data_IF_961450559963
#
_entry.id   IF_961450559963
#
_cell.length_a   1.000
_cell.length_b   1.000
_cell.length_c   1.000
_cell.angle_alpha   90.00
_cell.angle_beta   90.00
_cell.angle_gamma   90.00
#
_symmetry.space_group_name_H-M   'P 1'
#
loop_
_entity.id
_entity.type
_entity.pdbx_description
1 polymer ?
#
# COMPACT_ATOMS: atom_id res chain seq x y z
N UNK A 1 -2.50 30.25 -5.50
CA UNK A 1 -2.61 28.79 -3.85
C UNK A 1 -1.13 28.03 -4.15
N UNK A 2 0.01 27.82 -3.91
CA UNK A 2 0.98 26.86 -4.17
C UNK A 2 -0.21 25.68 -2.96
N UNK A 3 0.54 25.06 -3.93
CA UNK A 3 -0.63 23.30 -3.34
C UNK A 3 0.95 22.51 -3.19
N UNK A 4 1.16 22.14 -1.74
CA UNK A 4 1.87 21.25 -1.18
C UNK A 4 2.08 19.64 -1.71
N UNK A 5 2.69 18.66 -1.36
CA UNK A 5 2.39 17.37 -1.41
C UNK A 5 1.49 17.22 -0.19
N UNK A 6 0.40 16.60 -0.73
CA UNK A 6 -0.72 16.01 -0.40
C UNK A 6 -0.91 15.14 0.74
N UNK A 7 -0.40 14.49 1.94
CA UNK A 7 -0.44 12.97 2.56
C UNK A 7 -1.23 12.28 2.91
N UNK A 8 -2.81 12.67 2.11
CA UNK A 8 -3.87 11.67 2.19
C UNK A 8 -4.43 11.64 0.82
N UNK A 9 -4.73 9.98 0.81
CA UNK A 9 -5.34 9.73 -0.47
C UNK A 9 -7.21 8.93 -0.11
N UNK A 10 -7.91 10.28 -0.70
CA UNK A 10 -9.33 9.68 -0.37
C UNK A 10 -9.16 7.89 -1.18
N UNK A 11 -10.57 7.34 -0.95
CA UNK A 11 -10.13 6.08 -1.33
C UNK A 11 -11.08 6.26 -2.78
N UNK A 12 -12.50 7.03 -3.03
CA UNK A 12 -12.65 7.10 -4.57
C UNK A 12 -11.81 7.72 -5.33
N UNK A 13 -10.19 8.16 -4.92
CA UNK A 13 -9.55 8.69 -6.25
C UNK A 13 -8.24 7.28 -5.98
N UNK A 14 -8.44 6.17 -5.14
CA UNK A 14 -7.43 4.84 -5.54
C UNK A 14 -7.65 4.63 -6.94
N UNK A 15 -6.55 3.86 -7.18
CA UNK A 15 -6.30 3.38 -8.69
C UNK A 15 -7.67 2.15 -8.73
N UNK A 16 -8.50 1.69 -9.65
CA UNK A 16 -9.48 0.91 -9.40
C UNK A 16 -8.69 -0.89 -9.65
N UNK A 17 -7.42 -0.89 -10.26
CA UNK A 17 -6.97 -2.32 -10.26
C UNK A 17 -6.50 -2.63 -8.67
N UNK A 18 -6.69 -1.22 -7.49
CA UNK A 18 -6.29 -1.80 -6.44
C UNK A 18 -7.90 -2.90 -5.75
N UNK A 19 -9.07 -3.08 -6.04
CA UNK A 19 -10.13 -3.50 -6.00
C UNK A 19 -10.44 -2.94 -4.72
N UNK A 20 -10.43 -1.53 -4.16
CA UNK A 20 -10.96 -1.53 -3.39
C UNK A 20 -12.36 -1.59 -2.88
N UNK A 21 -13.36 -1.85 -2.05
CA UNK A 21 -14.72 -1.71 -1.88
C UNK A 21 -14.96 -0.02 -1.41
N UNK A 22 -16.11 0.10 -1.82
CA UNK A 22 -16.61 1.56 -1.78
C UNK A 22 -16.69 2.20 -0.45
N UNK A 23 -17.21 1.14 0.33
CA UNK A 23 -18.03 1.55 1.72
C UNK A 23 -16.91 1.14 2.44
N UNK A 24 -15.50 0.28 2.22
CA UNK A 24 -14.66 0.58 3.52
C UNK A 24 -14.14 1.03 4.14
N UNK A 25 -14.56 2.38 4.31
CA UNK A 25 -13.90 3.46 4.69
C UNK A 25 -13.37 4.62 3.88
N UNK A 26 -12.59 6.04 4.25
CA UNK A 26 -13.12 7.26 3.62
C UNK A 26 -12.22 7.70 3.07
N UNK A 27 -10.65 6.53 3.10
CA UNK A 27 -9.27 6.72 2.67
C UNK A 27 -8.25 5.41 2.08
N UNK A 28 -7.89 5.76 1.59
CA UNK A 28 -7.28 4.16 0.87
C UNK A 28 -5.06 4.52 1.26
N UNK A 29 -4.90 3.55 1.47
CA UNK A 29 -3.49 3.79 1.73
C UNK A 29 -2.71 4.18 0.27
N UNK A 30 -2.12 5.71 0.89
CA UNK A 30 -1.42 6.12 -0.08
C UNK A 30 -0.11 5.96 -0.01
N UNK A 31 0.45 5.35 -1.42
CA UNK A 31 1.79 4.58 -1.04
C UNK A 31 2.65 5.57 -1.05
N UNK A 32 4.06 5.55 -0.07
CA UNK A 32 5.42 6.11 0.01
C UNK A 32 5.53 6.74 -1.37
N UNK A 33 6.73 7.14 -1.62
CA UNK A 33 7.93 7.84 -2.97
C UNK A 33 8.57 6.77 -2.53
N UNK A 34 8.88 5.60 -3.50
CA UNK A 34 9.61 4.86 -3.88
C UNK A 34 9.73 4.32 -5.35
N UNK A 35 10.27 3.02 -5.61
CA UNK A 35 10.50 2.87 -7.06
C UNK A 35 9.29 2.44 -8.11
N UNK A 36 8.22 2.53 -7.37
CA UNK A 36 7.15 2.33 -8.85
C UNK A 36 5.75 3.44 -8.47
N UNK A 37 5.26 4.42 -9.73
CA UNK A 37 4.63 5.10 -9.75
C UNK A 37 3.35 4.91 -9.07
N UNK A 38 2.59 5.60 -8.14
CA UNK A 38 1.55 5.58 -7.48
C UNK A 38 0.68 5.17 -7.62
N UNK A 39 0.06 5.26 -9.29
CA UNK A 39 -0.70 4.85 -9.83
C UNK A 39 -0.43 3.49 -10.78
N UNK A 40 0.76 2.93 -10.90
CA UNK A 40 1.49 1.50 -11.51
C UNK A 40 1.85 0.92 -10.26
N UNK A 41 2.04 1.24 -8.95
CA UNK A 41 2.06 -0.19 -7.76
C UNK A 41 0.65 -0.61 -6.67
N UNK A 42 1.23 -1.42 -6.35
CA UNK A 42 -0.04 -2.09 -5.43
C UNK A 42 1.06 -1.40 -3.87
N UNK A 43 0.47 -0.75 -2.86
CA UNK A 43 0.87 -1.35 -1.32
C UNK A 43 1.08 -2.27 -0.66
N UNK A 44 1.89 -2.40 0.43
CA UNK A 44 1.87 -3.51 0.96
C UNK A 44 0.50 -4.24 1.78
N UNK A 45 0.32 -2.88 2.56
CA UNK A 45 -0.99 -3.00 2.96
C UNK A 45 -1.93 -3.76 2.11
N UNK A 46 -2.16 -3.10 0.99
CA UNK A 46 -3.30 -4.38 0.00
C UNK A 46 -2.85 -5.50 -0.48
N UNK A 47 -1.85 -5.59 -0.63
CA UNK A 47 -0.98 -7.22 -0.70
C UNK A 47 -1.44 -8.15 0.19
N UNK A 48 -1.17 -7.77 1.51
CA UNK A 48 -0.97 -8.52 2.81
C UNK A 48 -2.41 -8.63 3.19
N UNK A 49 -3.65 -7.41 3.36
CA UNK A 49 -4.81 -8.02 3.32
C UNK A 49 -5.83 -7.55 2.40
N UNK A 50 -5.77 -7.29 1.52
CA UNK A 50 -6.70 -7.33 0.06
C UNK A 50 -6.42 -8.42 -1.07
N UNK A 51 -5.19 -8.82 -1.36
CA UNK A 51 -4.73 -9.95 -1.77
C UNK A 51 -4.34 -11.88 -1.28
N UNK A 52 -3.81 -11.41 -0.09
CA UNK A 52 -3.04 -12.56 0.34
C UNK A 52 -3.88 -12.86 1.57
N UNK A 53 -4.30 -11.83 2.24
CA UNK A 53 -5.53 -12.26 3.50
C UNK A 53 -4.96 -12.83 4.41
N UNK A 54 -3.57 -12.36 5.01
CA UNK A 54 -2.85 -12.70 5.70
C UNK A 54 -3.56 -11.69 6.97
N UNK A 55 -3.57 -10.64 7.17
CA UNK A 55 -4.06 -9.40 7.88
C UNK A 55 -5.46 -9.39 7.56
N UNK A 56 -6.77 -9.13 8.73
CA UNK A 56 -7.74 -8.54 8.34
C UNK A 56 -7.83 -7.06 8.79
N UNK A 57 -6.86 -6.45 9.59
CA UNK A 57 -6.80 -5.20 9.65
C UNK A 57 -5.30 -4.06 9.46
N UNK A 58 -5.27 -3.56 9.50
CA UNK A 58 -4.42 -2.31 8.84
C UNK A 58 -3.08 -2.47 9.71
N UNK A 59 -3.41 -2.79 11.41
CA UNK A 59 -2.78 -3.04 12.67
C UNK A 59 -2.00 -4.60 12.38
N UNK A 60 -2.44 -5.18 11.91
CA UNK A 60 -2.05 -6.59 11.75
C UNK A 60 -0.96 -6.75 10.58
N UNK A 61 -1.42 -5.94 9.24
CA UNK A 61 -0.68 -5.63 8.33
C UNK A 61 0.86 -4.90 9.30
N UNK A 62 0.05 -4.43 9.68
CA UNK A 62 1.89 -3.28 9.97
C UNK A 62 2.55 -4.11 11.18
N UNK A 63 2.31 -4.93 11.99
CA UNK A 63 2.99 -6.15 12.85
C UNK A 63 3.24 -6.90 12.34
N UNK A 64 2.79 -7.74 11.18
CA UNK A 64 3.84 -8.99 10.07
C UNK A 64 4.81 -7.63 9.53
N UNK A 65 4.65 -6.60 9.02
CA UNK A 65 5.91 -5.86 8.04
C UNK A 65 6.98 -5.38 9.32
N UNK A 66 6.71 -5.28 10.56
CA UNK A 66 7.32 -4.83 11.35
C UNK A 66 8.01 -5.98 12.00
N UNK A 67 7.53 -7.38 12.16
CA UNK A 67 8.51 -8.46 12.17
C UNK A 67 9.76 -8.57 11.12
N UNK A 68 9.79 -8.44 10.37
CA UNK A 68 10.92 -8.28 9.08
C UNK A 68 10.89 -9.50 8.34
N UNK A 69 9.55 -10.12 8.34
CA UNK A 69 9.27 -11.38 7.50
C UNK A 69 9.04 -10.94 6.13
N UNK A 70 8.40 -10.07 5.91
CA UNK A 70 8.37 -9.66 4.39
C UNK A 70 9.41 -8.83 3.47
N UNK A 71 10.08 -9.54 2.51
CA UNK A 71 10.68 -9.11 1.36
C UNK A 71 10.42 -8.58 0.37
N UNK A 72 10.93 -7.94 -0.39
CA UNK A 72 10.81 -7.39 -1.68
C UNK A 72 12.08 -7.14 -2.35
N UNK A 73 11.95 -7.94 -3.45
CA UNK A 73 13.11 -8.11 -4.25
C UNK A 73 14.04 -8.21 -3.63
N UNK A 74 14.22 -8.90 -2.75
CA UNK A 74 15.51 -9.51 -1.61
C UNK A 74 15.35 -8.82 -0.50
N UNK A 75 15.13 -7.03 -0.47
CA UNK A 75 15.32 -6.56 1.35
C UNK A 75 13.91 -6.47 1.79
N UNK A 76 13.82 -6.75 3.16
CA UNK A 76 13.08 -6.53 3.98
C UNK A 76 12.62 -4.94 3.61
N UNK A 77 11.51 -5.28 3.73
CA UNK A 77 10.28 -4.02 4.02
C UNK A 77 9.86 -3.99 4.90
N UNK A 78 10.00 -2.73 6.13
CA UNK A 78 9.28 -2.32 7.18
C UNK A 78 7.67 -1.27 7.26
N UNK A 79 8.06 -0.72 5.66
CA UNK A 79 6.92 0.49 5.41
C UNK A 79 5.89 -0.26 4.74
N UNK A 80 4.74 -0.31 5.62
CA UNK A 80 3.35 -0.72 5.28
C UNK A 80 2.76 -0.23 3.86
N UNK A 81 3.03 1.33 3.82
CA UNK A 81 3.11 1.57 2.02
C UNK A 81 3.71 1.73 1.26
N UNK A 82 4.85 0.74 1.09
CA UNK A 82 6.02 0.60 0.38
C UNK A 82 5.05 0.67 -0.96
N UNK A 83 5.11 1.01 -2.23
CA UNK A 83 4.61 0.75 -3.57
C UNK A 83 5.80 -0.45 -4.29
N UNK A 84 4.80 -1.20 -4.01
CA UNK A 84 5.06 -2.43 -4.22
C UNK A 84 4.57 -2.62 -6.22
N UNK A 85 5.04 -2.75 -7.44
CA UNK A 85 4.95 -2.72 -8.63
C UNK A 85 5.10 -3.80 -9.33
N UNK A 86 4.89 -3.95 -10.64
CA UNK A 86 4.98 -4.66 -12.20
C UNK A 86 6.98 -4.48 -12.31
N UNK A 87 7.46 -6.17 -12.42
CA UNK A 87 8.81 -6.24 -12.47
C UNK A 87 9.83 -5.28 -11.61
N UNK A 88 10.32 -5.80 -10.66
CA UNK A 88 11.60 -6.00 -9.92
C UNK A 88 11.90 -6.47 -9.73
N UNK A 89 12.07 -8.16 -10.48
CA UNK A 89 13.18 -8.86 -10.67
C UNK A 89 14.61 -7.81 -11.86
#
# INVERSE_FOLDING_TARGET
MSRGQKKHLKRLNAPKHWMLAKMGGIFAPKPAAGPHKSRECLPLSIILRNRLKYALTRKESMMICMERLVKVDGKVRTELNFPAGFMGM
#
